data_IF_018467137764
#
_entry.id   IF_018467137764
#
_cell.length_a   1.000
_cell.length_b   1.000
_cell.length_c   1.000
_cell.angle_alpha   90.00
_cell.angle_beta   90.00
_cell.angle_gamma   90.00
#
_symmetry.space_group_name_H-M   'P 1'
#
loop_
_entity.id
_entity.type
_entity.pdbx_description
1 polymer ?
#
# COMPACT_ATOMS: atom_id res chain seq x y z
N UNK A 1 -16.85 -9.01 31.94
CA UNK A 1 -16.67 -7.36 32.77
C UNK A 1 -17.15 -6.39 31.77
N UNK A 2 -18.46 -5.48 31.87
CA UNK A 2 -19.20 -5.19 30.85
C UNK A 2 -18.72 -3.76 30.23
N UNK A 3 -18.40 -4.45 28.96
CA UNK A 3 -18.68 -2.83 28.01
C UNK A 3 -19.98 -2.91 27.04
N UNK A 4 -20.38 -2.51 27.57
CA UNK A 4 -22.44 -2.11 26.84
C UNK A 4 -22.22 -1.76 25.17
N UNK A 5 -22.88 -2.34 24.42
CA UNK A 5 -23.30 -1.27 23.25
C UNK A 5 -23.77 -0.23 22.64
N UNK A 6 -23.93 0.61 23.99
CA UNK A 6 -24.53 1.47 23.62
C UNK A 6 -23.49 2.41 23.32
N UNK A 7 -21.99 2.51 23.37
CA UNK A 7 -20.42 3.36 23.27
C UNK A 7 -20.36 3.58 21.85
N UNK A 8 -21.50 2.89 20.93
CA UNK A 8 -20.98 2.76 19.44
C UNK A 8 -21.98 3.86 19.24
N UNK A 9 -23.19 4.48 19.46
CA UNK A 9 -24.30 5.08 19.32
C UNK A 9 -24.00 6.60 19.11
N UNK A 10 -23.48 7.03 20.27
CA UNK A 10 -23.15 8.17 20.61
C UNK A 10 -21.62 8.62 20.06
N UNK A 11 -20.67 8.02 19.57
CA UNK A 11 -19.67 8.52 18.77
C UNK A 11 -19.71 8.34 16.87
N UNK A 12 -20.50 7.39 16.53
CA UNK A 12 -20.47 7.41 15.17
C UNK A 12 -20.96 8.36 14.45
N UNK A 13 -22.12 9.68 15.36
CA UNK A 13 -21.70 11.05 14.34
C UNK A 13 -20.85 11.49 14.07
N UNK A 14 -19.61 11.73 14.90
CA UNK A 14 -18.29 12.59 15.33
C UNK A 14 -17.78 11.73 14.45
N UNK A 15 -17.52 10.14 14.17
CA UNK A 15 -16.62 9.84 13.03
C UNK A 15 -17.14 9.89 11.68
N UNK A 16 -18.50 10.20 11.31
CA UNK A 16 -19.11 10.13 10.10
C UNK A 16 -18.60 11.56 9.96
N UNK A 17 -18.91 12.50 10.99
CA UNK A 17 -18.19 13.95 10.74
C UNK A 17 -16.89 14.33 10.48
N UNK A 18 -16.09 13.01 10.76
CA UNK A 18 -14.77 13.48 10.74
C UNK A 18 -14.08 13.08 9.32
N UNK A 19 -15.07 12.16 8.79
CA UNK A 19 -14.99 11.95 7.55
C UNK A 19 -15.20 12.37 6.53
N UNK A 20 -16.32 12.93 6.81
CA UNK A 20 -16.82 14.31 5.79
C UNK A 20 -15.80 15.43 5.59
N UNK A 21 -15.38 15.72 6.46
CA UNK A 21 -14.57 16.73 6.80
C UNK A 21 -12.73 16.23 6.08
N UNK A 22 -12.76 15.31 6.14
CA UNK A 22 -11.53 14.58 5.66
C UNK A 22 -11.79 14.62 3.72
N UNK A 23 -12.91 14.33 3.88
CA UNK A 23 -13.52 13.79 1.88
C UNK A 23 -13.26 15.61 1.18
N UNK A 24 -13.49 16.61 2.33
CA UNK A 24 -14.05 17.39 1.69
C UNK A 24 -15.45 17.82 1.54
N UNK A 25 -16.15 17.35 1.97
CA UNK A 25 -17.95 16.80 1.90
C UNK A 25 -18.66 17.67 3.16
N UNK A 26 -18.12 18.90 3.68
CA UNK A 26 -19.10 19.12 4.97
C UNK A 26 -20.08 19.95 4.70
N UNK A 27 -20.97 19.42 5.51
CA UNK A 27 -22.28 19.81 5.19
C UNK A 27 -22.52 21.19 5.57
N UNK A 28 -22.39 21.04 7.39
CA UNK A 28 -22.86 22.32 8.33
C UNK A 28 -21.42 23.32 8.23
N UNK A 29 -19.95 22.97 8.89
CA UNK A 29 -18.93 24.12 8.75
C UNK A 29 -18.73 24.20 6.93
N UNK A 30 -17.67 25.53 6.79
CA UNK A 30 -17.34 25.66 5.41
C UNK A 30 -16.47 24.72 4.90
N UNK A 31 -16.62 24.77 3.29
CA UNK A 31 -15.69 23.44 2.99
C UNK A 31 -14.25 24.00 3.14
N UNK A 32 -12.96 23.31 3.22
CA UNK A 32 -11.76 23.57 3.50
C UNK A 32 -11.87 24.25 4.75
N UNK A 33 -12.50 23.85 6.02
CA UNK A 33 -12.33 24.20 7.61
C UNK A 33 -10.97 23.44 7.87
N UNK A 34 -10.31 24.11 8.73
CA UNK A 34 -9.44 23.30 9.27
C UNK A 34 -9.93 22.19 10.15
N UNK A 35 -9.26 20.85 10.55
CA UNK A 35 -9.55 19.94 10.87
C UNK A 35 -9.65 19.97 12.69
N UNK A 36 -10.29 20.21 13.49
CA UNK A 36 -10.49 20.59 14.88
C UNK A 36 -11.65 19.90 15.75
N UNK A 37 -11.35 19.31 16.75
CA UNK A 37 -12.51 19.17 17.61
C UNK A 37 -13.51 19.59 17.41
N UNK A 38 -13.52 21.50 17.85
CA UNK A 38 -14.59 21.92 17.20
C UNK A 38 -15.51 21.63 16.13
N UNK A 39 -14.21 21.71 14.95
CA UNK A 39 -15.10 21.52 13.40
C UNK A 39 -15.64 20.26 13.39
N UNK A 40 -15.03 19.29 13.87
CA UNK A 40 -15.47 17.98 14.10
C UNK A 40 -17.12 18.29 14.78
N UNK A 41 -17.43 18.75 15.91
CA UNK A 41 -18.71 18.61 17.04
C UNK A 41 -19.39 19.24 16.25
N UNK A 42 -19.13 20.37 15.41
CA UNK A 42 -20.01 21.35 14.87
C UNK A 42 -20.21 20.66 13.76
N UNK A 43 -19.63 19.91 12.67
CA UNK A 43 -20.60 19.14 11.78
C UNK A 43 -21.12 17.85 11.67
N UNK A 44 -20.72 17.26 12.91
CA UNK A 44 -21.90 16.68 13.81
C UNK A 44 -23.16 17.02 14.20
N UNK A 45 -23.60 18.52 14.10
CA UNK A 45 -24.29 19.28 14.37
C UNK A 45 -24.99 19.24 15.93
N UNK A 46 -23.29 19.25 16.77
CA UNK A 46 -23.05 19.32 18.48
C UNK A 46 -22.68 20.72 18.24
N UNK A 47 -22.67 21.29 19.53
CA UNK A 47 -22.12 22.41 20.47
C UNK A 47 -20.65 22.06 20.08
N UNK A 48 -19.88 23.23 19.37
CA UNK A 48 -18.42 22.80 19.41
C UNK A 48 -17.78 22.10 20.50
N UNK A 49 -17.93 22.49 21.82
CA UNK A 49 -17.82 22.06 23.21
C UNK A 49 -18.04 20.50 23.84
N UNK A 50 -18.37 19.66 22.31
CA UNK A 50 -19.19 18.46 22.95
C UNK A 50 -18.10 17.37 22.93
N UNK A 51 -17.18 17.90 22.50
CA UNK A 51 -15.78 16.87 22.39
C UNK A 51 -14.99 16.77 23.33
N UNK A 52 -14.89 16.60 24.75
CA UNK A 52 -14.82 16.72 25.90
C UNK A 52 -13.28 15.92 26.60
N UNK A 53 -12.07 16.58 26.25
CA UNK A 53 -10.49 15.87 26.54
C UNK A 53 -10.62 14.97 28.21
N UNK A 54 -11.37 15.42 29.05
CA UNK A 54 -10.76 14.44 30.29
C UNK A 54 -12.11 13.05 30.30
N UNK A 55 -13.12 12.97 29.18
CA UNK A 55 -13.74 11.84 28.75
C UNK A 55 -13.10 10.87 27.93
N UNK A 56 -12.86 9.91 28.88
CA UNK A 56 -11.82 8.32 28.55
C UNK A 56 -12.73 7.78 27.26
N UNK A 57 -14.21 8.43 26.59
CA UNK A 57 -14.14 7.86 25.42
C UNK A 57 -14.48 8.44 24.26
N UNK A 58 -14.26 9.61 24.28
CA UNK A 58 -13.31 10.43 23.05
C UNK A 58 -12.14 10.58 22.91
N UNK A 59 -11.36 9.68 23.92
CA UNK A 59 -9.76 9.37 23.68
C UNK A 59 -9.12 8.93 22.55
N UNK A 60 -10.08 7.72 22.16
CA UNK A 60 -9.52 7.13 20.64
C UNK A 60 -10.01 8.04 19.28
N UNK A 61 -11.44 9.06 20.05
CA UNK A 61 -11.51 10.18 18.67
C UNK A 61 -10.79 10.92 18.36
N UNK A 62 -10.30 11.51 19.50
CA UNK A 62 -9.48 12.57 19.83
C UNK A 62 -8.11 12.35 18.71
N UNK A 63 -7.67 11.26 19.29
CA UNK A 63 -6.22 10.77 18.44
C UNK A 63 -5.86 10.70 17.16
N UNK A 64 -6.91 10.45 16.51
CA UNK A 64 -7.80 9.97 15.29
C UNK A 64 -7.88 11.57 14.32
N UNK A 65 -8.51 12.53 15.14
CA UNK A 65 -8.39 13.66 14.41
C UNK A 65 -7.24 14.61 14.48
N UNK A 66 -6.32 14.31 15.40
CA UNK A 66 -5.41 15.03 15.87
C UNK A 66 -4.34 14.73 14.22
N UNK A 67 -4.24 12.97 14.08
CA UNK A 67 -4.13 12.12 13.43
C UNK A 67 -4.58 13.44 11.69
N UNK A 68 -5.51 13.20 11.56
CA UNK A 68 -5.91 13.96 10.51
C UNK A 68 -5.75 14.92 10.49
N UNK A 69 -5.96 15.73 11.10
CA UNK A 69 -5.58 17.33 11.64
C UNK A 69 -4.11 17.75 10.78
N UNK A 70 -2.89 16.97 11.40
CA UNK A 70 -1.63 16.89 11.02
C UNK A 70 -1.27 16.39 9.17
N UNK A 71 -2.14 15.27 8.95
CA UNK A 71 -1.85 14.86 7.57
C UNK A 71 -2.98 16.04 6.16
N UNK A 72 -3.75 16.99 7.02
CA UNK A 72 -4.68 17.73 6.03
C UNK A 72 -3.87 19.17 6.22
N UNK A 73 -2.21 19.38 7.28
CA UNK A 73 -1.64 20.66 7.10
C UNK A 73 -0.48 20.15 6.27
N UNK A 74 0.06 18.56 6.52
CA UNK A 74 0.89 18.03 5.48
C UNK A 74 0.52 18.20 4.07
N UNK A 75 -0.69 18.39 4.11
CA UNK A 75 -1.29 18.42 2.70
C UNK A 75 -1.38 19.42 2.25
N UNK A 76 -1.63 20.59 2.94
CA UNK A 76 -1.53 22.35 2.52
C UNK A 76 -0.15 22.72 2.50
N UNK A 77 0.77 22.27 2.90
CA UNK A 77 1.73 22.65 2.93
C UNK A 77 2.10 22.99 1.30
N UNK A 78 2.99 24.29 0.63
CA UNK A 78 3.29 24.81 -0.21
C UNK A 78 4.39 23.80 -0.66
N UNK A 79 4.61 21.99 -1.41
CA UNK A 79 5.23 21.23 -1.72
C UNK A 79 5.18 20.04 -1.16
N UNK A 80 3.77 19.41 -0.95
CA UNK A 80 3.06 18.25 -0.37
C UNK A 80 2.73 17.35 -1.66
N UNK A 81 2.41 18.15 -2.81
CA UNK A 81 2.33 17.56 -4.26
C UNK A 81 3.58 17.04 -4.67
N UNK A 82 4.86 18.26 -4.41
CA UNK A 82 5.74 17.51 -5.06
C UNK A 82 6.49 16.28 -4.09
N UNK A 83 6.42 16.02 -2.77
CA UNK A 83 6.57 15.09 -2.13
C UNK A 83 5.70 14.11 -2.25
N UNK A 84 4.48 14.14 -2.53
CA UNK A 84 3.72 12.88 -3.40
C UNK A 84 4.28 12.22 -4.47
N UNK A 85 4.42 13.00 -5.42
CA UNK A 85 5.02 12.93 -6.68
C UNK A 85 6.33 12.43 -6.59
N UNK A 86 7.23 13.08 -5.67
CA UNK A 86 8.75 12.21 -5.59
C UNK A 86 8.74 10.67 -4.94
N UNK A 87 7.74 10.44 -3.84
CA UNK A 87 7.44 9.48 -3.10
C UNK A 87 7.15 8.42 -4.45
N UNK A 88 6.02 8.86 -5.18
CA UNK A 88 5.12 7.78 -6.43
C UNK A 88 6.55 7.58 -7.17
N UNK A 89 7.58 8.67 -7.90
CA UNK A 89 8.45 8.15 -8.42
C UNK A 89 9.49 7.05 -7.83
N UNK A 90 9.65 7.41 -6.70
CA UNK A 90 11.06 6.78 -6.05
C UNK A 90 10.01 5.05 -5.99
N UNK A 91 8.76 5.16 -5.50
CA UNK A 91 8.23 3.70 -5.37
C UNK A 91 8.21 2.95 -6.64
N UNK A 92 8.14 3.48 -7.69
CA UNK A 92 8.00 3.46 -9.22
C UNK A 92 9.35 2.40 -9.84
N UNK A 93 10.32 3.20 -9.09
CA UNK A 93 11.80 2.89 -9.81
C UNK A 93 12.14 1.98 -8.83
N UNK A 94 11.54 1.99 -7.18
CA UNK A 94 12.19 0.57 -6.66
C UNK A 94 11.25 -0.60 -7.34
N UNK A 95 10.36 -0.80 -7.52
CA UNK A 95 9.54 -1.65 -8.32
C UNK A 95 9.80 -1.90 -9.68
N UNK A 96 10.61 -1.35 -10.73
CA UNK A 96 11.11 -1.68 -11.91
C UNK A 96 12.73 -2.55 -11.47
N UNK A 97 13.19 -1.66 -10.46
CA UNK A 97 14.89 -2.62 -10.09
C UNK A 97 14.47 -3.88 -9.67
N UNK A 98 13.36 -4.27 -9.00
CA UNK A 98 13.52 -5.46 -8.21
C UNK A 98 12.76 -6.53 -9.12
N UNK A 99 11.57 -5.45 -10.30
CA UNK A 99 11.86 -6.65 -11.43
C UNK A 99 12.24 -7.06 -12.60
N UNK A 100 13.66 -6.22 -12.80
CA UNK A 100 14.48 -5.98 -13.90
C UNK A 100 15.54 -7.32 -12.96
N UNK A 101 15.85 -7.38 -11.65
CA UNK A 101 16.78 -8.59 -10.49
C UNK A 101 16.26 -9.96 -11.11
N UNK A 102 14.86 -9.94 -10.93
CA UNK A 102 14.00 -11.07 -11.12
C UNK A 102 13.61 -11.79 -12.12
N UNK A 103 13.95 -10.44 -13.12
CA UNK A 103 13.88 -11.48 -14.58
C UNK A 103 15.23 -11.19 -15.08
N UNK A 104 16.17 -11.13 -14.53
CA UNK A 104 17.79 -11.23 -14.56
C UNK A 104 18.19 -12.52 -14.04
N UNK A 105 17.73 -12.71 -12.93
CA UNK A 105 17.83 -14.00 -12.10
C UNK A 105 17.41 -15.35 -12.76
N UNK A 106 16.25 -15.05 -13.29
CA UNK A 106 15.38 -16.02 -13.69
C UNK A 106 16.10 -16.29 -15.52
N UNK A 107 16.87 -15.07 -15.87
CA UNK A 107 17.21 -15.47 -17.42
C UNK A 107 18.52 -16.20 -16.70
N UNK A 108 19.50 -15.81 -16.00
CA UNK A 108 20.89 -16.86 -15.04
C UNK A 108 20.26 -18.34 -14.93
N UNK A 109 19.41 -18.20 -14.26
CA UNK A 109 19.20 -19.48 -14.30
C UNK A 109 18.47 -20.66 -15.65
N UNK A 110 18.20 -20.38 -16.46
CA UNK A 110 17.59 -20.33 -17.58
C UNK A 110 19.50 -21.03 -18.54
N UNK A 111 19.82 -19.97 -18.45
CA UNK A 111 21.05 -20.07 -18.90
C UNK A 111 22.10 -20.92 -18.64
N UNK A 112 22.19 -21.13 -17.27
CA UNK A 112 23.30 -22.27 -16.28
C UNK A 112 22.34 -23.99 -16.65
N UNK A 113 21.07 -23.46 -16.53
CA UNK A 113 20.22 -24.88 -16.84
C UNK A 113 20.81 -25.45 -18.14
N UNK A 114 20.51 -24.81 -19.68
CA UNK A 114 21.14 -25.03 -20.65
C UNK A 114 22.52 -25.33 -20.56
N UNK A 115 22.85 -24.56 -20.73
CA UNK A 115 24.51 -24.90 -20.44
C UNK A 115 24.95 -26.22 -19.64
N UNK A 116 24.25 -26.89 -18.73
CA UNK A 116 24.35 -27.97 -18.22
C UNK A 116 23.38 -29.47 -19.05
N UNK A 117 22.06 -29.00 -19.71
CA UNK A 117 21.64 -29.67 -20.71
C UNK A 117 22.04 -30.20 -21.99
N UNK A 118 23.44 -28.73 -22.20
CA UNK A 118 24.25 -29.15 -23.57
C UNK A 118 25.23 -29.61 -22.93
N UNK A 119 25.96 -30.23 -22.50
CA UNK A 119 27.61 -30.81 -21.40
C UNK A 119 26.81 -32.70 -21.34
N UNK A 120 25.80 -32.22 -21.01
CA UNK A 120 25.00 -33.87 -20.84
C UNK A 120 24.93 -34.58 -22.07
N UNK A 121 24.32 -33.31 -23.12
CA UNK A 121 24.15 -34.00 -24.70
C UNK A 121 25.20 -34.08 -25.30
N UNK A 122 26.77 -33.73 -25.39
CA UNK A 122 27.85 -33.78 -25.56
C UNK A 122 28.49 -34.97 -24.89
N UNK A 123 28.08 -35.62 -24.10
CA UNK A 123 28.45 -36.36 -23.26
C UNK A 123 27.87 -37.70 -23.68
N UNK A 124 26.68 -37.56 -23.96
CA UNK A 124 26.12 -38.45 -24.93
C UNK A 124 26.30 -39.07 -26.26
N UNK A 125 26.49 -37.85 -27.15
CA UNK A 125 27.04 -37.93 -28.15
C UNK A 125 28.40 -38.86 -28.19
N UNK A 126 29.17 -38.31 -27.46
CA UNK A 126 30.39 -38.83 -27.12
C UNK A 126 30.25 -40.45 -27.21
N UNK A 127 29.67 -40.71 -26.06
CA UNK A 127 29.22 -42.55 -25.72
C UNK A 127 28.67 -42.84 -26.92
N UNK A 128 28.01 -42.33 -27.89
CA UNK A 128 27.58 -43.03 -28.88
C UNK A 128 28.39 -43.01 -30.19
N UNK A 129 29.19 -42.25 -30.58
CA UNK A 129 30.51 -42.17 -31.32
C UNK A 129 31.27 -43.31 -31.20
N UNK A 130 31.23 -44.13 -29.85
CA UNK A 130 32.63 -45.01 -29.62
C UNK A 130 31.67 -46.19 -29.72
N UNK A 131 30.52 -46.55 -30.46
CA UNK A 131 29.84 -47.69 -30.68
C UNK A 131 29.18 -47.70 -32.39
N UNK A 132 29.20 -48.78 -33.22
CA UNK A 132 29.43 -48.57 -34.72
C UNK A 132 27.68 -49.74 -34.42
N UNK A 133 26.97 -48.14 -35.15
CA UNK A 133 25.88 -48.80 -35.33
C UNK A 133 25.57 -50.46 -36.25
N UNK A 134 24.73 -51.60 -35.68
CA UNK A 134 24.40 -52.20 -36.29
C UNK A 134 23.31 -52.33 -37.83
N UNK A 135 22.80 -51.70 -37.49
CA UNK A 135 22.10 -51.57 -38.42
C UNK A 135 21.85 -49.49 -38.97
N UNK A 136 21.99 -49.65 -40.36
CA UNK A 136 22.01 -48.08 -40.90
C UNK A 136 20.71 -47.32 -40.22
N UNK A 137 21.20 -46.24 -40.15
CA UNK A 137 19.67 -45.34 -40.27
C UNK A 137 18.76 -45.33 -40.94
N UNK A 138 17.27 -45.67 -40.98
CA UNK A 138 15.97 -45.79 -42.03
C UNK A 138 15.90 -44.28 -42.54
N UNK A 139 16.39 -44.21 -43.70
CA UNK A 139 16.51 -42.71 -44.28
C UNK A 139 15.12 -42.50 -44.89
N UNK A 140 14.55 -41.23 -44.48
CA UNK A 140 13.19 -40.99 -45.26
C UNK A 140 13.14 -40.88 -46.44
#
# INVERSE_FOLDING_TARGET
>A
MPDSPEESSTLKPYYAALNRLVAGKSEVVPPGTKITLNAVAMEAGKSAGSIKKQRSVYAALIREIKQRAKEQEEQSLPGALKIREAKAKTAKAKAEAESFEDKYKAALGRELMLLRAWEKSERRLRQLDNVVPIHPPNRP
#
